data_IF_587804919268
#
_entry.id   IF_587804919268
#
_cell.length_a   1.000
_cell.length_b   1.000
_cell.length_c   1.000
_cell.angle_alpha   90.00
_cell.angle_beta   90.00
_cell.angle_gamma   90.00
#
_symmetry.space_group_name_H-M   'P 1'
#
loop_
_entity.id
_entity.type
_entity.pdbx_description
1 polymer ?
#
# COMPACT_ATOMS: atom_id res chain seq x y z
N UNK A 1 -4.54 -16.35 5.64
CA UNK A 1 -4.51 -14.82 5.26
C UNK A 1 -4.55 -14.98 3.61
N UNK A 2 -5.57 -14.57 3.05
CA UNK A 2 -5.40 -14.64 1.63
C UNK A 2 -4.07 -13.97 1.01
N UNK A 3 -3.69 -14.45 -0.29
CA UNK A 3 -2.57 -13.78 -0.71
C UNK A 3 -3.24 -12.65 -1.79
N UNK A 4 -3.69 -11.28 -1.19
CA UNK A 4 -4.14 -10.49 -1.71
C UNK A 4 -3.03 -9.44 -2.58
N UNK A 5 -2.13 -9.89 -2.31
CA UNK A 5 -0.83 -9.33 -3.37
C UNK A 5 -0.96 -9.90 -4.46
N UNK A 6 -1.08 -11.60 -4.57
CA UNK A 6 -0.82 -11.99 -5.46
C UNK A 6 -1.86 -11.55 -6.43
N UNK A 7 -3.19 -11.14 -6.29
CA UNK A 7 -4.45 -10.97 -6.59
C UNK A 7 -4.11 -9.40 -7.14
N UNK A 8 -3.83 -8.21 -6.53
CA UNK A 8 -3.64 -7.39 -6.99
C UNK A 8 -2.63 -7.22 -7.82
N UNK A 9 -1.01 -8.20 -7.76
CA UNK A 9 -0.09 -7.97 -8.83
C UNK A 9 -0.60 -8.20 -10.47
N UNK A 10 -1.85 -9.27 -10.22
CA UNK A 10 -2.38 -10.25 -11.53
C UNK A 10 -2.95 -8.60 -12.56
N UNK A 11 -3.66 -7.76 -11.31
CA UNK A 11 -4.40 -6.10 -11.96
C UNK A 11 -3.35 -5.28 -12.05
N UNK A 12 -2.17 -4.93 -11.57
CA UNK A 12 -1.43 -4.02 -11.83
C UNK A 12 -0.06 -4.58 -13.10
N UNK A 13 0.03 -6.05 -13.18
CA UNK A 13 0.87 -5.94 -14.22
C UNK A 13 0.78 -5.52 -15.60
N UNK A 14 -0.08 -5.24 -16.16
CA UNK A 14 -0.93 -4.98 -17.53
C UNK A 14 -0.65 -3.38 -17.72
N UNK A 15 -0.31 -2.26 -16.75
CA UNK A 15 -0.17 -1.14 -16.57
C UNK A 15 1.14 -0.81 -15.72
N UNK A 16 1.43 -1.68 -14.93
CA UNK A 16 2.77 -1.47 -14.03
C UNK A 16 4.17 -2.43 -14.93
N UNK A 17 5.06 -2.01 -15.36
CA UNK A 17 6.21 -2.75 -15.53
C UNK A 17 6.71 -3.75 -14.50
N UNK A 18 6.70 -2.88 -13.53
CA UNK A 18 7.36 -3.27 -12.27
C UNK A 18 6.52 -3.05 -10.72
N UNK A 19 6.55 -4.31 -10.49
CA UNK A 19 5.61 -4.11 -8.94
C UNK A 19 6.58 -4.84 -7.87
N UNK A 20 6.68 -3.23 -6.82
CA UNK A 20 7.50 -3.75 -5.60
C UNK A 20 6.51 -4.79 -4.24
N UNK A 21 6.48 -6.01 -4.06
CA UNK A 21 5.92 -6.84 -3.19
C UNK A 21 6.50 -6.96 -1.95
N UNK A 22 6.31 -6.43 -0.59
CA UNK A 22 7.20 -6.52 0.55
C UNK A 22 7.17 -7.97 0.90
N UNK A 23 5.69 -9.22 0.76
CA UNK A 23 5.40 -10.25 1.01
C UNK A 23 6.09 -11.20 0.85
N UNK A 24 6.85 -12.16 1.48
CA UNK A 24 8.17 -12.98 1.46
C UNK A 24 6.78 -14.07 1.57
N UNK A 25 7.21 -15.31 0.89
CA UNK A 25 6.94 -16.94 1.33
C UNK A 25 7.58 -17.32 2.58
N UNK A 26 8.66 -17.01 2.07
CA UNK A 26 9.40 -17.85 3.59
C UNK A 26 9.92 -16.32 4.51
N UNK A 27 9.50 -15.70 5.22
CA UNK A 27 10.14 -15.16 6.08
C UNK A 27 10.71 -15.92 7.56
N UNK A 28 12.02 -15.55 8.16
CA UNK A 28 12.66 -16.01 8.77
C UNK A 28 12.34 -15.29 10.20
N UNK A 29 11.42 -15.05 10.92
CA UNK A 29 11.08 -14.65 12.22
C UNK A 29 12.05 -14.86 13.39
N UNK A 30 12.32 -13.65 14.19
CA UNK A 30 13.27 -13.87 15.15
C UNK A 30 14.60 -13.40 14.62
N UNK A 31 15.03 -13.28 13.20
CA UNK A 31 15.89 -12.79 12.98
C UNK A 31 16.21 -11.49 12.90
N UNK A 32 16.77 -10.66 13.43
CA UNK A 32 16.67 -9.26 13.67
C UNK A 32 17.90 -8.52 12.42
N UNK A 33 18.34 -9.43 11.88
CA UNK A 33 19.29 -8.90 10.88
C UNK A 33 18.53 -8.91 9.69
N UNK A 34 17.85 -10.22 8.84
CA UNK A 34 16.75 -10.46 8.37
C UNK A 34 15.53 -9.13 8.69
N UNK A 35 15.29 -8.88 9.40
CA UNK A 35 13.80 -7.89 9.78
C UNK A 35 14.99 -6.24 9.46
N UNK A 36 15.86 -6.24 9.93
CA UNK A 36 16.43 -4.87 9.48
C UNK A 36 16.71 -4.89 7.88
N UNK A 37 17.23 -5.30 7.20
CA UNK A 37 16.96 -5.80 6.21
C UNK A 37 16.15 -5.61 5.08
N UNK A 38 14.62 -6.32 5.56
CA UNK A 38 13.08 -6.39 4.96
C UNK A 38 12.85 -4.82 5.13
N UNK A 39 12.92 -4.24 6.08
CA UNK A 39 12.74 -2.65 6.92
C UNK A 39 12.97 -1.91 5.60
N UNK A 40 14.84 -1.93 5.50
CA UNK A 40 15.54 -0.83 4.67
C UNK A 40 14.54 -0.96 3.18
N UNK A 41 15.21 -2.53 2.55
CA UNK A 41 14.33 -2.81 1.63
C UNK A 41 12.88 -2.24 1.14
N UNK A 42 11.97 -2.07 1.87
CA UNK A 42 10.50 -1.70 2.12
C UNK A 42 10.89 0.05 2.36
N UNK A 43 11.21 0.46 2.90
CA UNK A 43 11.78 1.90 2.86
C UNK A 43 12.46 2.86 1.39
N UNK A 44 13.23 1.61 1.26
CA UNK A 44 13.75 2.25 -0.22
C UNK A 44 12.96 2.06 -1.96
N UNK A 45 11.99 0.65 -1.69
CA UNK A 45 11.43 0.81 -2.50
C UNK A 45 10.19 1.81 -2.48
N UNK A 46 9.33 2.08 -1.61
CA UNK A 46 8.31 2.90 -1.46
C UNK A 46 9.17 3.99 -1.59
N UNK A 47 10.54 4.67 -1.42
CA UNK A 47 10.87 5.76 -2.24
C UNK A 47 11.49 6.17 -3.32
N UNK A 48 11.13 4.58 -4.09
CA UNK A 48 11.61 5.01 -5.97
C UNK A 48 10.89 5.00 -6.28
N UNK A 49 9.50 3.84 -6.04
CA UNK A 49 8.40 3.82 -6.98
C UNK A 49 7.56 4.88 -7.20
N UNK A 50 7.05 4.94 -8.33
CA UNK A 50 6.46 6.51 -9.21
C UNK A 50 5.11 6.39 -8.26
N UNK A 51 4.34 5.45 -7.91
CA UNK A 51 3.18 5.21 -6.97
C UNK A 51 3.01 4.22 -6.02
N UNK A 52 2.25 4.33 -5.16
CA UNK A 52 1.97 3.80 -3.55
C UNK A 52 0.78 3.03 -3.72
N UNK A 53 0.51 1.60 -3.83
CA UNK A 53 -1.00 1.30 -3.36
C UNK A 53 -0.50 0.74 -2.13
N UNK A 54 -1.30 1.14 -1.06
CA UNK A 54 -2.01 0.64 0.18
C UNK A 54 -3.07 -0.05 0.48
N UNK A 55 -3.27 -1.29 0.93
CA UNK A 55 -4.27 -2.02 1.13
C UNK A 55 -4.48 -2.52 2.88
N UNK A 56 -5.37 -2.23 3.15
CA UNK A 56 -5.64 -2.59 4.69
C UNK A 56 -6.89 -3.63 5.26
N UNK A 57 -6.34 -4.86 5.18
CA UNK A 57 -6.76 -5.99 4.93
C UNK A 57 -7.25 -6.21 6.06
N UNK A 58 -8.78 -6.75 6.63
CA UNK A 58 -9.00 -6.96 7.68
C UNK A 58 -8.85 -8.02 8.82
N UNK A 59 -8.07 -9.11 8.20
CA UNK A 59 -7.53 -9.84 9.00
C UNK A 59 -6.67 -9.67 9.79
N UNK A 60 -5.72 -8.72 10.20
CA UNK A 60 -4.13 -8.01 10.80
C UNK A 60 -4.13 -7.10 10.76
N UNK A 61 -3.83 -6.17 12.09
CA UNK A 61 -3.82 -4.39 12.18
C UNK A 61 -2.29 -4.89 11.32
N UNK A 62 -1.93 -3.58 10.92
CA UNK A 62 -0.83 -3.65 10.00
C UNK A 62 -0.47 -2.03 10.48
N UNK A 63 0.57 -2.06 11.61
CA UNK A 63 1.18 -0.83 12.46
C UNK A 63 1.76 -0.07 11.41
N UNK A 64 2.40 -0.91 10.95
CA UNK A 64 3.79 -0.59 10.40
C UNK A 64 3.28 0.27 9.26
N UNK A 65 2.24 -0.35 8.18
CA UNK A 65 1.54 0.31 7.27
C UNK A 65 1.33 1.47 8.03
N UNK A 66 0.50 1.53 8.51
CA UNK A 66 -0.09 2.87 8.89
C UNK A 66 0.97 3.93 9.00
N UNK A 67 2.03 3.57 9.98
CA UNK A 67 2.90 4.77 9.76
C UNK A 67 3.62 4.78 8.43
N UNK A 68 3.77 3.98 7.65
CA UNK A 68 4.29 4.26 6.45
C UNK A 68 3.19 5.08 5.54
N UNK A 69 2.06 4.40 6.07
CA UNK A 69 0.87 5.39 5.26
C UNK A 69 0.96 7.59 5.01
N UNK A 70 1.36 7.15 6.55
CA UNK A 70 1.32 8.68 7.68
C UNK A 70 2.58 9.56 6.71
N UNK A 71 3.51 9.03 6.79
CA UNK A 71 4.78 9.49 6.05
C UNK A 71 4.71 9.49 4.50
N UNK A 72 4.01 8.85 3.87
CA UNK A 72 4.09 9.08 2.48
C UNK A 72 2.50 9.97 2.60
N UNK A 73 1.71 10.02 3.03
CA UNK A 73 0.40 10.93 3.04
C UNK A 73 1.09 12.33 3.02
N UNK A 74 1.90 12.98 3.56
CA UNK A 74 2.70 13.90 3.94
C UNK A 74 3.79 14.20 2.68
N UNK A 75 3.74 13.58 1.82
CA UNK A 75 4.45 13.97 0.22
C UNK A 75 3.97 14.60 -0.62
N UNK A 76 4.61 14.01 -2.13
CA UNK A 76 3.66 14.27 -3.16
C UNK A 76 3.30 13.28 -4.19
N UNK A 77 3.57 12.07 -3.20
CA UNK A 77 4.23 10.89 -4.16
C UNK A 77 2.07 10.50 -4.33
N UNK A 78 2.10 10.11 -5.24
CA UNK A 78 0.88 9.18 -5.88
C UNK A 78 0.53 8.09 -4.95
N UNK A 79 -1.10 8.21 -4.30
CA UNK A 79 -1.42 7.15 -3.34
C UNK A 79 -2.91 6.56 -4.11
N UNK A 80 -2.78 5.00 -4.40
CA UNK A 80 -3.57 4.37 -4.21
C UNK A 80 -4.14 4.10 -2.74
N UNK A 81 -5.27 4.18 -1.92
CA UNK A 81 -5.43 3.69 -1.07
C UNK A 81 -6.73 2.71 -0.58
N UNK A 82 -6.53 1.92 -0.33
CA UNK A 82 -7.90 1.37 0.40
C UNK A 82 -7.68 0.44 2.05
N UNK A 83 -9.40 0.39 2.14
CA UNK A 83 -8.71 -0.23 3.31
C UNK A 83 -10.37 -1.72 3.16
N UNK A 84 -10.24 -2.76 3.53
CA UNK A 84 -11.64 -3.34 3.90
C UNK A 84 -12.51 -3.04 5.15
N UNK A 85 -14.01 -2.83 4.32
CA UNK A 85 -14.93 -1.78 5.42
C UNK A 85 -15.06 -3.06 6.83
N UNK A 86 -14.04 -4.09 6.88
CA UNK A 86 -14.15 -4.18 8.46
C UNK A 86 -12.95 -4.31 9.14
N UNK A 87 -11.63 -3.05 8.47
CA UNK A 87 -10.71 -3.61 9.09
C UNK A 87 -11.06 -2.77 10.23
N UNK A 88 -10.09 -3.19 11.25
CA UNK A 88 -10.71 -2.02 12.53
C UNK A 88 -10.26 -0.80 12.80
N UNK A 89 -9.32 -0.18 11.94
CA UNK A 89 -8.76 1.29 11.72
C UNK A 89 -9.36 2.10 10.81
N UNK A 90 -10.32 1.49 10.19
CA UNK A 90 -10.89 2.06 8.85
C UNK A 90 -11.43 3.52 8.96
N UNK A 91 -11.79 3.73 10.27
CA UNK A 91 -12.11 4.97 10.55
C UNK A 91 -10.81 5.43 10.37
N UNK A 92 -10.22 5.57 11.24
CA UNK A 92 -8.83 6.75 11.11
C UNK A 92 -8.07 6.47 9.82
N UNK A 93 -8.16 5.57 9.30
CA UNK A 93 -7.42 5.99 7.98
C UNK A 93 -8.10 6.76 7.08
N UNK A 94 -9.45 6.76 7.40
CA UNK A 94 -10.59 7.65 5.99
C UNK A 94 -10.20 9.38 6.72
N UNK A 95 -10.35 9.30 8.15
CA UNK A 95 -10.55 10.95 8.97
C UNK A 95 -9.27 11.16 8.51
N UNK A 96 -7.98 10.40 8.66
CA UNK A 96 -6.53 11.12 8.73
C UNK A 96 -6.26 11.69 7.19
N UNK A 97 -6.22 10.71 6.17
CA UNK A 97 -6.75 11.03 4.80
C UNK A 97 -7.61 11.70 4.72
N UNK A 98 -8.50 12.39 4.87
CA UNK A 98 -9.38 13.16 4.48
C UNK A 98 -8.89 14.79 4.79
N UNK A 99 -8.04 14.63 6.19
CA UNK A 99 -7.31 15.74 6.53
C UNK A 99 -5.66 15.76 6.28
N UNK A 100 -4.93 15.38 5.59
CA UNK A 100 -4.22 14.75 5.03
C UNK A 100 -3.90 15.04 3.86
N UNK A 101 -4.64 14.88 3.00
CA UNK A 101 -4.95 14.64 1.57
C UNK A 101 -6.31 14.50 0.89
N UNK A 102 -6.92 16.31 1.26
CA UNK A 102 -8.24 16.68 0.72
C UNK A 102 -8.27 15.86 -0.90
N UNK A 103 -9.67 15.17 -0.84
CA UNK A 103 -9.86 14.45 -2.20
C UNK A 103 -9.46 13.51 -2.47
N UNK A 104 -8.33 12.60 -1.75
CA UNK A 104 -8.10 11.34 -2.10
C UNK A 104 -9.03 10.41 -1.32
N UNK A 105 -9.51 9.33 -2.28
CA UNK A 105 -10.63 8.43 -1.86
C UNK A 105 -9.97 7.64 -1.22
N UNK A 106 -10.30 6.66 -0.22
CA UNK A 106 -10.14 5.22 0.32
C UNK A 106 -10.95 4.56 0.02
N UNK A 107 -10.62 3.87 -1.21
CA UNK A 107 -11.48 2.30 -1.43
C UNK A 107 -11.51 1.46 -0.58
N UNK A 108 -13.14 0.51 -0.75
CA UNK A 108 -13.51 -0.16 0.01
C UNK A 108 -13.52 -1.66 -0.42
N UNK A 109 -12.43 -1.48 -1.29
CA UNK A 109 -12.42 -3.12 -2.52
C UNK A 109 -10.95 -3.19 -3.19
N UNK A 110 -10.35 -4.45 -3.35
CA UNK A 110 -8.82 -4.08 -3.69
C UNK A 110 -8.84 -4.19 -5.30
N UNK A 111 -9.78 -4.25 -6.28
CA UNK A 111 -10.20 -4.06 -7.53
C UNK A 111 -10.09 -2.76 -7.39
N UNK A 112 -10.84 -1.66 -7.15
CA UNK A 112 -11.35 -0.18 -7.07
C UNK A 112 -9.82 0.05 -6.55
N UNK A 113 -8.94 0.02 -5.85
CA UNK A 113 -7.61 0.25 -5.44
C UNK A 113 -6.99 0.01 -6.15
N UNK A 114 -6.98 -0.99 -6.80
CA UNK A 114 -5.86 -1.71 -8.05
C UNK A 114 -6.35 -0.54 -9.37
N UNK A 115 -7.47 -0.51 -9.75
CA UNK A 115 -7.53 0.82 -10.60
C UNK A 115 -7.47 1.80 -10.52
N UNK A 116 -7.59 2.36 -9.24
CA UNK A 116 -6.81 3.67 -8.58
C UNK A 116 -5.50 3.84 -9.30
N UNK A 117 -4.79 3.15 -8.58
CA UNK A 117 -3.33 3.26 -9.03
C UNK A 117 -3.05 3.14 -10.33
N UNK A 118 -3.69 1.92 -11.73
CA UNK A 118 -3.46 1.87 -12.80
C UNK A 118 -3.97 3.79 -13.25
N UNK A 119 -5.00 4.63 -12.45
CA UNK A 119 -5.00 5.75 -13.47
C UNK A 119 -3.54 6.98 -13.30
N UNK A 120 -2.64 6.31 -12.27
CA UNK A 120 -1.32 6.81 -12.29
C UNK A 120 -0.84 7.01 -13.77
N UNK A 121 -0.79 5.76 -14.29
CA UNK A 121 0.02 5.87 -15.94
C UNK A 121 -0.70 6.29 -16.89
N UNK A 122 -0.42 7.41 -17.04
CA UNK A 122 -1.04 8.05 -18.31
C UNK A 122 -1.54 9.34 -18.22
N UNK A 123 -1.72 10.11 -16.89
CA UNK A 123 -0.88 11.44 -16.46
C UNK A 123 0.21 11.78 -16.90
N UNK A 124 0.76 11.96 -18.14
CA UNK A 124 1.51 12.85 -18.70
C UNK A 124 1.21 14.24 -18.77
N UNK A 125 2.36 15.39 -18.27
CA UNK A 125 2.00 16.60 -17.94
C UNK A 125 2.33 16.88 -19.71
#
# INVERSE_FOLDING_TARGET
MADWQAEAIGWLRPVWPAVYNPRRADFPMGDAGEGARQIRWEFEQLAVADAILFWFSFETTQPIVLYELGRWAASDKPLAVGADPRYERRFDVVEQLALARPGLTVHTDLPSTCAAANRFVGEEA
#
